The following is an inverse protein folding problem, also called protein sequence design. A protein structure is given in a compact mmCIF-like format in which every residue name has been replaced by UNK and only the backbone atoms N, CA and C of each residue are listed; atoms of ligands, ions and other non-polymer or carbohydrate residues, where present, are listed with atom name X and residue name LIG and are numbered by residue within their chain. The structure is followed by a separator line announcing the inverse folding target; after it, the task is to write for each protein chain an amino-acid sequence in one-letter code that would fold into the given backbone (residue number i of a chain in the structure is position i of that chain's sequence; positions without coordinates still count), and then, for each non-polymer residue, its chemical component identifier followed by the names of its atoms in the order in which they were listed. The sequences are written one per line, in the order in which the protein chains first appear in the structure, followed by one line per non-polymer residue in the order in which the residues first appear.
data_IF_611211165593
#
_entry.id   IF_611211165593
#
_cell.length_a   1.000
_cell.length_b   1.000
_cell.length_c   1.000
_cell.angle_alpha   90.00
_cell.angle_beta   90.00
_cell.angle_gamma   90.00
#
_symmetry.space_group_name_H-M   'P 1'
#
loop_
_entity.id
_entity.type
_entity.pdbx_description
1 polymer ?
#
# COMPACT_ATOMS: atom_id res chain seq x y z
N UNK A 1 -13.11 30.74 29.45
CA UNK A 1 -13.40 30.56 28.14
C UNK A 1 -12.58 30.52 26.85
N UNK A 2 -12.01 29.36 26.86
CA UNK A 2 -10.71 29.11 25.87
C UNK A 2 -11.30 29.48 24.50
N UNK A 3 -10.84 30.39 23.80
CA UNK A 3 -10.72 31.15 22.53
C UNK A 3 -11.37 29.96 21.52
N UNK A 4 -12.57 30.60 20.66
CA UNK A 4 -12.72 29.27 19.58
C UNK A 4 -12.04 29.55 18.71
N UNK A 5 -10.96 30.05 18.54
CA UNK A 5 -9.51 30.79 17.64
C UNK A 5 -8.35 29.56 18.08
N UNK A 6 -8.12 29.56 19.52
CA UNK A 6 -7.34 28.52 19.87
C UNK A 6 -7.95 26.67 19.61
N UNK A 7 -8.78 26.73 19.80
CA UNK A 7 -9.33 25.31 19.74
C UNK A 7 -9.43 25.21 18.04
N UNK A 8 -9.66 25.78 17.35
CA UNK A 8 -10.11 25.74 15.78
C UNK A 8 -8.49 25.85 15.53
N UNK A 9 -7.22 26.08 15.73
CA UNK A 9 -5.81 26.47 15.73
C UNK A 9 -5.13 24.88 16.27
N UNK A 10 -6.02 24.43 17.03
CA UNK A 10 -5.64 23.33 17.95
C UNK A 10 -6.02 21.89 16.93
N UNK A 11 -7.02 21.98 16.29
CA UNK A 11 -7.77 21.22 15.60
C UNK A 11 -7.09 21.14 14.10
N UNK A 12 -6.54 21.98 13.90
CA UNK A 12 -5.82 22.58 12.54
C UNK A 12 -4.69 21.85 12.69
N UNK A 13 -3.99 21.77 13.79
CA UNK A 13 -2.45 21.50 14.13
C UNK A 13 -2.73 19.41 14.65
N UNK A 14 -3.96 19.00 14.98
CA UNK A 14 -4.03 17.86 14.77
C UNK A 14 -4.57 17.45 13.80
N UNK A 15 -5.08 17.60 12.62
CA UNK A 15 -4.98 17.57 11.38
C UNK A 15 -4.34 17.57 10.35
N UNK A 16 -2.87 18.02 11.25
CA UNK A 16 -1.59 17.88 10.38
C UNK A 16 -0.91 16.49 9.96
N UNK A 17 -0.59 16.34 9.08
CA UNK A 17 0.52 15.38 8.35
C UNK A 17 1.91 15.28 9.14
N UNK A 18 1.81 16.58 9.39
CA UNK A 18 3.71 16.43 9.74
C UNK A 18 3.63 15.97 11.25
N UNK A 19 2.96 15.70 12.24
CA UNK A 19 2.82 14.82 13.42
C UNK A 19 3.09 13.41 13.37
N UNK A 20 2.69 13.16 12.40
CA UNK A 20 2.62 11.34 12.07
C UNK A 20 3.56 10.69 11.51
N UNK A 21 5.06 11.22 11.30
CA UNK A 21 6.35 11.00 11.60
C UNK A 21 7.24 11.23 12.37
N UNK A 22 7.69 10.10 13.26
CA UNK A 22 8.36 9.39 14.23
C UNK A 22 8.07 9.20 15.49
N UNK A 23 8.05 7.32 14.50
CA UNK A 23 8.02 6.59 15.92
C UNK A 23 9.04 5.52 15.64
N UNK A 24 10.37 5.89 15.75
CA UNK A 24 11.53 5.13 15.53
C UNK A 24 11.36 4.67 16.98
N UNK A 25 11.14 3.24 17.22
CA UNK A 25 11.31 2.27 18.43
C UNK A 25 12.94 2.68 18.69
N UNK A 26 13.43 2.82 19.88
CA UNK A 26 14.18 2.52 20.85
C UNK A 26 14.06 2.27 21.94
N UNK A 27 14.89 0.77 22.29
CA UNK A 27 14.37 -0.34 23.53
C UNK A 27 15.29 0.58 24.76
N UNK A 28 14.55 -0.26 26.00
CA UNK A 28 15.35 -0.34 27.05
C UNK A 28 14.85 -0.32 28.20
N UNK A 29 14.64 -1.22 28.79
CA UNK A 29 14.71 -1.21 30.61
C UNK A 29 13.84 -0.41 31.52
N UNK A 30 13.01 -0.44 32.94
CA UNK A 30 13.24 -2.24 33.87
C UNK A 30 11.91 -2.07 34.47
N UNK A 31 11.89 -3.61 35.04
CA UNK A 31 11.56 -3.78 36.72
C UNK A 31 9.85 -4.09 36.85
N UNK A 32 9.23 -4.88 36.90
CA UNK A 32 9.09 -5.70 37.84
C UNK A 32 7.29 -5.51 38.49
N UNK A 33 6.68 -6.52 38.76
CA UNK A 33 6.15 -6.72 39.43
C UNK A 33 5.12 -7.96 39.55
N UNK A 34 5.50 -9.26 39.18
CA UNK A 34 5.16 -10.09 39.82
C UNK A 34 3.01 -10.73 39.66
N UNK A 35 3.42 -12.02 38.73
CA UNK A 35 3.25 -13.44 39.16
C UNK A 35 1.55 -13.31 39.28
N UNK A 36 0.58 -14.21 38.40
CA UNK A 36 -0.02 -15.66 38.55
C UNK A 36 -0.33 -16.88 37.25
N UNK A 37 0.26 -17.61 37.33
CA UNK A 37 0.45 -19.09 36.50
C UNK A 37 -0.88 -19.09 35.83
N UNK A 38 -0.56 -19.55 34.68
CA UNK A 38 -1.24 -21.43 34.25
C UNK A 38 -0.21 -21.58 32.67
N UNK A 39 0.46 -22.64 33.16
CA UNK A 39 1.18 -23.68 32.17
C UNK A 39 0.83 -24.08 30.91
N UNK A 40 1.15 -23.96 29.68
CA UNK A 40 0.53 -24.99 29.04
C UNK A 40 1.86 -24.96 27.73
N UNK A 41 2.71 -26.22 27.65
CA UNK A 41 3.76 -26.33 27.08
C UNK A 41 3.12 -26.70 25.36
N UNK A 42 3.45 -25.96 24.53
CA UNK A 42 3.75 -26.00 23.41
C UNK A 42 5.07 -25.54 22.76
N UNK A 43 5.95 -26.55 22.65
CA UNK A 43 7.28 -26.70 22.10
C UNK A 43 6.71 -26.53 20.21
N UNK A 44 6.93 -25.76 19.63
CA UNK A 44 7.19 -25.30 18.12
C UNK A 44 8.31 -24.55 17.84
N UNK A 45 9.37 -26.15 17.70
CA UNK A 45 10.40 -25.63 17.04
C UNK A 45 10.66 -24.86 15.98
N UNK A 46 10.55 -23.54 15.80
CA UNK A 46 10.77 -23.29 14.03
C UNK A 46 11.72 -22.35 13.52
N UNK A 47 12.25 -23.69 13.24
CA UNK A 47 13.51 -23.81 12.53
C UNK A 47 13.30 -22.15 11.13
N UNK A 48 14.33 -21.46 11.31
CA UNK A 48 13.91 -20.19 10.85
C UNK A 48 15.60 -20.67 9.60
N UNK A 49 14.78 -21.84 8.72
CA UNK A 49 15.74 -22.25 7.64
C UNK A 49 15.46 -20.50 6.72
N UNK A 50 16.65 -19.77 7.15
CA UNK A 50 17.53 -19.44 6.16
C UNK A 50 17.02 -19.03 5.25
N UNK A 51 16.62 -17.78 4.66
CA UNK A 51 15.54 -17.25 3.35
C UNK A 51 16.85 -16.93 3.00
N UNK A 52 18.25 -16.64 2.92
CA UNK A 52 18.86 -16.29 2.41
C UNK A 52 19.94 -17.02 1.28
N UNK A 53 19.42 -18.19 1.26
CA UNK A 53 19.74 -19.32 0.27
C UNK A 53 19.26 -19.29 -1.53
N UNK A 54 18.31 -18.69 -1.50
CA UNK A 54 17.68 -18.03 -2.86
C UNK A 54 17.84 -16.73 -3.57
N UNK A 55 17.81 -16.20 -3.20
CA UNK A 55 19.29 -15.32 -4.23
C UNK A 55 20.43 -15.22 -4.55
N UNK A 56 20.27 -16.92 -4.93
CA UNK A 56 21.55 -17.20 -6.05
C UNK A 56 21.19 -16.72 -7.27
N UNK A 57 22.07 -16.63 -8.15
CA UNK A 57 21.63 -15.61 -9.91
C UNK A 57 21.53 -17.56 -10.50
N UNK A 58 20.40 -17.98 -9.86
CA UNK A 58 20.58 -19.32 -10.96
C UNK A 58 19.84 -19.06 -12.46
N UNK A 59 20.52 -19.81 -12.92
CA UNK A 59 20.17 -19.40 -14.67
C UNK A 59 18.81 -20.64 -14.61
N UNK A 60 18.24 -20.20 -16.19
CA UNK A 60 17.35 -20.82 -16.47
C UNK A 60 18.00 -22.70 -16.76
N UNK A 61 17.37 -24.10 -16.43
CA UNK A 61 16.93 -25.01 -17.10
C UNK A 61 16.92 -24.93 -18.50
N UNK A 62 17.55 -26.18 -18.85
CA UNK A 62 17.22 -25.81 -21.16
C UNK A 62 15.97 -27.62 -20.99
N UNK A 63 15.13 -26.63 -21.76
CA UNK A 63 13.80 -27.27 -21.85
C UNK A 63 12.77 -27.17 -20.73
N UNK A 64 12.69 -26.28 -19.54
CA UNK A 64 11.77 -25.32 -19.30
C UNK A 64 11.34 -24.07 -19.65
N UNK A 65 10.11 -24.31 -20.21
CA UNK A 65 8.80 -22.92 -20.48
C UNK A 65 8.19 -22.40 -20.04
N UNK A 66 8.41 -20.98 -19.41
CA UNK A 66 7.17 -20.48 -18.71
C UNK A 66 6.27 -19.82 -19.32
N UNK A 67 5.36 -19.47 -19.16
CA UNK A 67 4.13 -18.79 -19.85
C UNK A 67 3.78 -18.12 -18.68
N UNK A 68 2.64 -16.64 -18.50
CA UNK A 68 1.83 -16.14 -17.77
C UNK A 68 0.71 -15.59 -18.16
N UNK A 69 -0.05 -15.38 -17.75
CA UNK A 69 -1.33 -14.73 -18.37
C UNK A 69 -2.10 -14.25 -16.95
N UNK A 70 -2.65 -12.95 -17.21
CA UNK A 70 -3.62 -11.88 -16.15
C UNK A 70 -5.09 -12.17 -16.74
N UNK A 71 -5.64 -13.23 -15.51
CA UNK A 71 -6.99 -13.25 -15.99
C UNK A 71 -8.11 -12.77 -15.87
N UNK A 72 -8.09 -12.10 -14.53
CA UNK A 72 -8.75 -10.85 -14.87
C UNK A 72 -8.67 -9.26 -14.88
N UNK A 73 -7.12 -9.32 -15.77
CA UNK A 73 -6.80 -7.94 -15.57
C UNK A 73 -5.82 -7.44 -17.13
N UNK A 74 -6.44 -7.93 -18.06
CA UNK A 74 -5.96 -7.88 -19.40
C UNK A 74 -5.28 -6.35 -19.66
N UNK A 75 -5.66 -5.83 -18.95
CA UNK A 75 -5.17 -3.88 -18.67
C UNK A 75 -3.74 -4.12 -18.30
N UNK A 76 -3.45 -4.99 -17.32
CA UNK A 76 -2.33 -5.35 -16.22
C UNK A 76 -2.58 -3.76 -15.63
N UNK A 77 -3.71 -3.73 -15.17
CA UNK A 77 -3.64 -2.41 -14.43
C UNK A 77 -3.86 -2.86 -12.68
N UNK A 78 -2.72 -2.71 -11.83
CA UNK A 78 -2.60 -3.15 -10.52
C UNK A 78 -3.33 -2.19 -9.02
N UNK A 79 -4.65 -2.37 -8.54
CA UNK A 79 -4.81 -1.57 -7.32
C UNK A 79 -4.09 -1.58 -6.24
N UNK A 80 -3.72 -0.30 -6.00
CA UNK A 80 -2.65 -0.46 -4.79
C UNK A 80 -3.82 -0.72 -3.66
N UNK A 81 -2.81 -1.85 -2.58
CA UNK A 81 -3.56 -2.43 -1.53
C UNK A 81 -4.71 -3.87 -1.71
N UNK A 82 -4.84 -3.76 -3.24
CA UNK A 82 -5.77 -4.64 -3.58
C UNK A 82 -5.20 -5.95 -4.21
N UNK A 83 -5.75 -7.49 -3.91
CA UNK A 83 -5.02 -8.60 -4.88
C UNK A 83 -5.30 -8.83 -6.15
N UNK A 84 -4.35 -8.85 -6.57
CA UNK A 84 -4.24 -9.30 -8.18
C UNK A 84 -3.61 -10.49 -8.42
N UNK A 85 -4.71 -11.15 -9.57
CA UNK A 85 -4.39 -12.71 -9.75
C UNK A 85 -3.51 -12.70 -10.96
N UNK A 86 -2.21 -13.65 -11.07
CA UNK A 86 -1.48 -14.06 -12.17
C UNK A 86 -1.75 -15.93 -12.37
N UNK A 87 -1.52 -15.96 -13.52
CA UNK A 87 -1.35 -17.68 -13.90
C UNK A 87 -0.17 -17.64 -14.30
N UNK A 88 0.76 -18.36 -13.80
CA UNK A 88 1.99 -19.17 -13.99
C UNK A 88 1.49 -19.92 -14.49
N UNK A 89 2.35 -21.10 -15.77
CA UNK A 89 1.71 -21.73 -16.57
C UNK A 89 3.83 -22.11 -16.94
N UNK A 90 3.88 -23.53 -16.33
CA UNK A 90 5.15 -24.00 -16.54
C UNK A 90 5.18 -25.33 -17.31
N UNK A 91 5.57 -25.50 -18.58
CA UNK A 91 5.89 -26.38 -19.47
C UNK A 91 7.48 -27.18 -19.32
N UNK A 92 7.15 -28.45 -19.29
CA UNK A 92 8.50 -29.65 -19.10
C UNK A 92 8.52 -30.00 -20.24
N UNK A 93 9.67 -29.38 -21.24
CA UNK A 93 9.92 -30.17 -22.80
C UNK A 93 11.49 -30.66 -22.33
N UNK A 94 11.86 -30.72 -21.14
CA UNK A 94 13.20 -31.48 -20.43
C UNK A 94 12.95 -32.89 -20.38
N UNK A 95 14.04 -33.75 -19.72
CA UNK A 95 14.25 -35.27 -20.09
C UNK A 95 13.78 -35.37 -18.62
N UNK A 96 13.69 -34.86 -17.67
CA UNK A 96 13.70 -35.05 -16.22
C UNK A 96 11.97 -34.22 -15.61
N UNK A 97 12.03 -34.67 -14.69
CA UNK A 97 10.64 -34.29 -14.18
C UNK A 97 11.23 -33.03 -13.30
N UNK A 98 10.46 -31.99 -12.98
CA UNK A 98 10.91 -30.49 -12.48
C UNK A 98 10.23 -30.43 -11.33
N UNK A 99 10.77 -30.38 -10.51
CA UNK A 99 9.99 -30.02 -8.93
C UNK A 99 10.12 -28.23 -8.86
N UNK A 100 8.21 -28.12 -8.87
CA UNK A 100 8.02 -26.49 -8.51
C UNK A 100 8.44 -26.29 -7.17
N UNK A 101 9.43 -25.31 -6.24
CA UNK A 101 9.60 -25.35 -5.27
C UNK A 101 8.88 -23.50 -4.68
N UNK A 102 8.91 -22.70 -5.69
CA UNK A 102 8.26 -21.56 -5.21
C UNK A 102 8.20 -20.49 -6.46
N UNK A 103 7.13 -19.61 -6.36
CA UNK A 103 7.12 -18.38 -7.23
C UNK A 103 7.69 -17.30 -6.23
N UNK A 104 8.03 -16.38 -6.90
CA UNK A 104 8.12 -14.66 -5.98
C UNK A 104 8.03 -13.99 -7.01
N UNK A 105 7.72 -12.37 -6.81
CA UNK A 105 7.84 -11.55 -7.63
C UNK A 105 8.22 -10.45 -7.11
N UNK A 106 8.94 -9.08 -7.78
CA UNK A 106 9.41 -7.68 -7.44
C UNK A 106 9.39 -6.70 -8.15
N UNK A 107 9.23 -5.92 -7.60
CA UNK A 107 8.52 -4.21 -8.36
C UNK A 107 9.83 -3.60 -8.06
N UNK A 108 9.84 -2.74 -9.35
CA UNK A 108 11.07 -2.12 -9.98
C UNK A 108 11.00 -1.04 -10.72
N UNK A 109 11.33 0.59 -10.10
CA UNK A 109 11.39 1.93 -11.01
C UNK A 109 11.05 1.43 -12.47
N UNK A 110 10.44 2.32 -13.48
CA UNK A 110 10.47 1.81 -14.83
C UNK A 110 11.67 2.37 -15.86
N UNK A 111 12.31 3.35 -15.22
CA UNK A 111 13.49 4.53 -15.40
C UNK A 111 14.81 3.63 -14.97
N UNK A 112 14.69 2.61 -13.73
CA UNK A 112 16.18 2.14 -13.57
C UNK A 112 15.50 0.65 -13.04
N UNK A 113 15.60 0.18 -13.36
CA UNK A 113 14.90 -1.67 -13.16
C UNK A 113 15.88 -1.82 -11.78
N UNK A 114 17.15 -1.46 -11.61
CA UNK A 114 17.96 -2.04 -10.28
C UNK A 114 17.56 -1.32 -8.82
N UNK A 115 16.94 -0.28 -9.42
CA UNK A 115 16.07 0.14 -7.96
C UNK A 115 14.77 -0.61 -7.49
N UNK A 116 14.63 -1.29 -6.85
CA UNK A 116 13.76 -2.52 -6.11
C UNK A 116 13.04 -1.48 -5.55
N UNK A 117 11.44 -1.45 -5.92
CA UNK A 117 10.45 -0.47 -4.82
C UNK A 117 10.07 -1.46 -3.81
N UNK A 118 9.67 -2.48 -4.12
CA UNK A 118 8.74 -3.72 -3.22
C UNK A 118 9.23 -5.09 -4.25
N UNK A 119 9.29 -6.16 -2.98
CA UNK A 119 9.10 -7.55 -2.50
C UNK A 119 8.02 -8.03 -2.50
N UNK A 120 7.31 -8.60 -3.34
CA UNK A 120 6.25 -9.35 -3.16
C UNK A 120 6.40 -10.54 -2.34
N UNK A 121 5.03 -11.12 -2.29
CA UNK A 121 5.06 -12.27 -1.49
C UNK A 121 5.36 -13.64 -2.03
N UNK A 122 6.40 -14.09 -1.43
CA UNK A 122 6.36 -15.37 -2.15
C UNK A 122 5.38 -16.69 -2.06
N UNK A 123 5.58 -17.21 -2.87
CA UNK A 123 4.25 -18.63 -3.15
C UNK A 123 5.12 -19.79 -2.92
N UNK A 124 5.03 -20.57 -2.09
CA UNK A 124 6.14 -21.98 -1.75
C UNK A 124 5.17 -22.80 -2.13
N UNK A 125 6.06 -23.99 -2.81
CA UNK A 125 5.43 -25.37 -3.12
C UNK A 125 5.75 -26.60 -2.33
N UNK A 126 5.26 -27.09 -1.13
CA UNK A 126 6.33 -28.48 -0.74
C UNK A 126 6.30 -29.44 -1.26
N UNK A 127 4.87 -29.96 -2.41
CA UNK A 127 5.60 -31.07 -3.18
C UNK A 127 4.65 -30.95 -4.73
N UNK A 128 5.25 -30.01 -5.87
CA UNK A 128 5.07 -30.01 -6.80
C UNK A 128 5.62 -30.34 -7.80
N UNK A 129 5.54 -31.75 -8.57
CA UNK A 129 6.43 -31.87 -9.53
C UNK A 129 5.55 -31.96 -10.95
N UNK A 130 6.46 -31.47 -12.01
CA UNK A 130 5.59 -31.16 -13.10
C UNK A 130 6.43 -33.12 -14.31
N UNK A 131 5.76 -33.76 -14.53
CA UNK A 131 6.73 -34.76 -15.42
C UNK A 131 7.15 -34.35 -16.63
N UNK A 132 7.54 -35.07 -17.30
CA UNK A 132 8.25 -34.36 -18.74
C UNK A 132 7.13 -34.50 -19.48
N UNK A 133 7.28 -33.40 -20.52
CA UNK A 133 6.19 -33.56 -22.13
C UNK A 133 5.13 -32.88 -21.15
N UNK A 134 4.75 -32.67 -20.07
CA UNK A 134 3.04 -31.89 -19.58
C UNK A 134 3.82 -30.66 -18.91
N UNK A 135 2.69 -29.51 -18.89
CA UNK A 135 2.48 -28.58 -18.59
C UNK A 135 1.54 -28.11 -16.97
N UNK A 136 1.89 -27.39 -15.86
CA UNK A 136 1.13 -27.42 -15.02
C UNK A 136 1.22 -25.92 -14.83
N UNK A 137 -0.25 -25.28 -14.34
CA UNK A 137 -0.54 -24.15 -13.85
C UNK A 137 -0.50 -23.30 -12.29
N UNK A 138 0.12 -22.58 -12.06
CA UNK A 138 0.01 -21.97 -10.59
C UNK A 138 -0.67 -20.98 -10.82
N UNK A 139 -1.21 -20.94 -9.47
CA UNK A 139 -2.18 -19.04 -9.37
C UNK A 139 -1.36 -18.38 -8.19
N UNK A 140 -0.62 -17.28 -9.08
CA UNK A 140 0.17 -16.76 -7.89
C UNK A 140 -0.93 -14.86 -7.48
N UNK A 141 -1.22 -14.48 -6.03
CA UNK A 141 -1.52 -13.89 -6.40
C UNK A 141 -1.09 -12.88 -5.27
N UNK A 142 -0.70 -11.76 -5.76
CA UNK A 142 -0.14 -10.84 -4.49
C UNK A 142 -0.85 -9.39 -4.96
N UNK A 143 -0.55 -8.52 -3.86
CA UNK A 143 -0.45 -7.20 -3.88
C UNK A 143 0.59 -5.83 -3.41
N UNK A 144 0.54 -5.38 -4.00
CA UNK A 144 1.12 -4.04 -4.07
C UNK A 144 0.87 -3.26 -2.81
N UNK A 145 2.23 -2.95 -2.34
CA UNK A 145 1.67 -2.00 -1.22
C UNK A 145 0.38 -0.37 -1.44
N UNK A 146 -0.56 -0.56 -0.19
CA UNK A 146 -1.53 0.56 -0.43
C UNK A 146 -0.79 1.87 -0.94
N UNK A 147 0.34 1.99 -0.22
CA UNK A 147 0.83 3.66 -0.50
C UNK A 147 1.77 3.95 -1.01
N UNK A 148 1.82 2.64 -2.43
CA UNK A 148 2.82 3.11 -3.37
C UNK A 148 1.53 3.90 -4.28
N UNK A 149 2.45 5.06 -5.25
CA UNK A 149 1.84 5.61 -5.83
C UNK A 149 1.38 5.36 -7.35
N UNK A 150 0.41 6.04 -7.87
CA UNK A 150 -0.23 5.58 -8.86
C UNK A 150 0.77 5.71 -10.45
N UNK A 151 0.86 5.11 -10.79
CA UNK A 151 1.71 4.65 -12.25
C UNK A 151 2.50 3.43 -12.43
N UNK A 152 3.23 3.63 -13.61
CA UNK A 152 4.21 2.78 -14.57
C UNK A 152 4.87 2.06 -13.43
N UNK A 153 5.14 0.68 -13.59
CA UNK A 153 6.38 0.22 -12.59
C UNK A 153 6.32 -1.22 -13.50
N UNK A 154 7.73 -1.82 -13.24
CA UNK A 154 7.84 -2.62 -13.65
C UNK A 154 8.05 -4.22 -12.65
N UNK A 155 7.33 -5.20 -13.03
CA UNK A 155 7.13 -6.48 -12.39
C UNK A 155 7.91 -7.28 -13.15
N UNK A 156 8.77 -7.95 -12.51
CA UNK A 156 9.74 -9.22 -12.80
C UNK A 156 9.49 -9.87 -12.05
N UNK A 157 8.43 -11.55 -12.32
CA UNK A 157 8.47 -12.61 -12.00
C UNK A 157 8.76 -13.81 -11.97
N UNK A 158 9.90 -14.77 -11.31
CA UNK A 158 10.33 -15.94 -11.30
C UNK A 158 10.36 -17.08 -10.64
N UNK A 159 10.34 -17.76 -11.09
CA UNK A 159 9.86 -19.18 -11.17
C UNK A 159 10.86 -19.89 -10.77
N UNK A 160 11.30 -20.73 -9.34
CA UNK A 160 11.93 -21.25 -8.67
C UNK A 160 11.60 -22.54 -8.71
N UNK A 161 12.73 -23.89 -9.40
CA UNK A 161 12.20 -25.17 -10.08
C UNK A 161 13.69 -25.82 -9.17
N UNK A 162 13.71 -27.40 -9.25
CA UNK A 162 14.85 -28.02 -9.01
C UNK A 162 14.91 -29.00 -10.49
N UNK A 163 15.55 -29.28 -10.80
CA UNK A 163 15.74 -30.58 -12.01
C UNK A 163 17.09 -31.47 -11.26
N UNK A 164 17.12 -32.64 -11.08
CA UNK A 164 18.04 -33.54 -10.70
C UNK A 164 18.65 -32.92 -9.65
N UNK A 165 18.15 -32.39 -8.33
CA UNK A 165 18.20 -32.09 -7.25
C UNK A 165 18.99 -30.70 -7.39
N UNK A 166 18.98 -30.19 -8.19
CA UNK A 166 19.95 -28.70 -8.49
C UNK A 166 18.98 -27.65 -9.13
N UNK A 167 18.99 -26.52 -8.33
CA UNK A 167 17.96 -25.54 -8.16
C UNK A 167 18.17 -24.38 -9.58
N UNK A 168 17.24 -23.88 -10.76
CA UNK A 168 17.00 -23.24 -11.39
C UNK A 168 16.14 -21.72 -11.04
N UNK A 169 16.29 -21.07 -11.93
CA UNK A 169 14.83 -20.25 -11.67
C UNK A 169 15.34 -19.54 -12.90
N UNK A 170 13.68 -19.32 -13.35
CA UNK A 170 13.21 -18.84 -14.63
C UNK A 170 12.08 -17.46 -14.70
N UNK A 171 12.52 -16.53 -15.74
CA UNK A 171 11.86 -15.33 -15.34
C UNK A 171 10.41 -15.59 -16.53
N UNK A 172 9.04 -15.63 -15.15
CA UNK A 172 7.85 -15.93 -16.49
C UNK A 172 6.71 -14.87 -16.65
N UNK A 173 7.49 -13.86 -16.25
CA UNK A 173 7.02 -11.93 -16.60
C UNK A 173 8.33 -11.41 -16.19
N UNK A 174 8.29 -10.23 -16.89
CA UNK A 174 9.36 -9.15 -17.18
C UNK A 174 8.46 -7.80 -18.31
N UNK A 175 7.71 -6.98 -17.26
CA UNK A 175 6.95 -5.76 -18.05
C UNK A 175 6.71 -4.97 -17.41
N UNK A 176 6.05 -4.26 -17.29
CA UNK A 176 5.71 -2.58 -16.89
C UNK A 176 4.20 -3.09 -16.49
N UNK A 177 3.83 -2.82 -15.54
CA UNK A 177 2.48 -2.44 -15.08
C UNK A 177 2.15 -1.37 -14.23
N UNK A 178 0.69 -0.95 -14.75
CA UNK A 178 -0.14 0.67 -14.31
C UNK A 178 -0.75 0.01 -12.88
N UNK A 179 -0.19 0.71 -12.14
CA UNK A 179 -0.42 1.02 -10.55
C UNK A 179 -1.94 1.94 -10.81
N UNK A 180 -2.53 1.68 -10.05
CA UNK A 180 -3.49 2.57 -9.86
C UNK A 180 -4.23 2.62 -8.50
N UNK A 181 -4.76 3.62 -8.15
CA UNK A 181 -5.51 3.65 -6.80
C UNK A 181 -6.51 2.41 -6.61
N UNK A 182 -6.74 1.90 -5.34
CA UNK A 182 -7.72 1.60 -5.03
C UNK A 182 -9.27 2.37 -4.86
N UNK A 183 -10.56 2.12 -5.69
CA UNK A 183 -11.28 2.98 -6.07
C UNK A 183 -12.57 3.31 -5.10
N UNK A 184 -12.57 4.57 -4.13
CA UNK A 184 -13.68 3.96 -3.28
C UNK A 184 -13.64 5.60 -2.34
N UNK A 185 -14.80 5.42 -1.99
CA UNK A 185 -14.72 7.33 -0.90
C UNK A 185 -14.07 7.67 -0.39
N UNK A 186 -13.26 7.08 0.29
CA UNK A 186 -12.10 6.92 0.85
C UNK A 186 -10.38 7.07 0.20
N UNK A 187 -10.25 7.21 -1.05
CA UNK A 187 -9.46 7.35 -2.03
C UNK A 187 -8.97 9.28 -1.05
N UNK A 188 -7.46 8.88 -1.42
CA UNK A 188 -6.63 10.17 -1.46
C UNK A 188 -7.70 11.37 -2.17
N UNK A 189 -7.77 11.19 -3.34
CA UNK A 189 -8.31 12.30 -4.22
C UNK A 189 -9.61 12.65 -3.37
N UNK A 190 -10.72 11.73 -3.19
CA UNK A 190 -11.99 12.08 -2.33
C UNK A 190 -11.52 12.89 -0.85
N UNK A 191 -11.10 12.06 -0.02
CA UNK A 191 -10.39 13.08 1.07
C UNK A 191 -9.87 14.23 0.96
N UNK A 192 -9.06 14.33 -0.08
CA UNK A 192 -8.12 15.72 -0.47
C UNK A 192 -9.70 17.06 -0.61
N UNK A 193 -10.56 16.29 -1.52
CA UNK A 193 -11.84 17.53 -2.19
C UNK A 193 -12.45 17.53 -1.05
N UNK A 194 -12.74 16.56 -0.21
CA UNK A 194 -14.05 16.61 1.30
C UNK A 194 -13.24 18.07 2.01
N UNK A 195 -12.07 16.70 2.65
CA UNK A 195 -11.50 18.39 3.21
C UNK A 195 -11.11 19.51 2.58
N UNK A 196 -11.00 19.87 1.74
CA UNK A 196 -10.71 20.99 0.94
C UNK A 196 -12.42 21.33 1.11
N UNK A 197 -13.28 21.06 0.49
CA UNK A 197 -14.83 21.51 0.60
C UNK A 197 -15.07 21.98 1.77
N UNK A 198 -14.82 21.11 3.27
CA UNK A 198 -15.18 21.76 4.41
C UNK A 198 -14.36 22.80 4.55
N UNK A 199 -13.39 22.83 4.45
CA UNK A 199 -11.99 24.11 4.39
C UNK A 199 -12.83 25.52 4.05
N UNK A 200 -13.19 25.12 2.98
CA UNK A 200 -13.79 26.42 1.68
C UNK A 200 -14.79 26.54 2.57
N UNK A 201 -15.70 26.35 2.98
CA UNK A 201 -16.78 26.53 3.77
C UNK A 201 -16.79 26.83 5.02
N UNK A 202 -16.09 26.54 5.77
CA UNK A 202 -15.56 27.40 7.26
C UNK A 202 -15.56 28.39 6.88
N UNK A 203 -14.23 28.70 5.58
CA UNK A 203 -13.61 29.86 5.32
C UNK A 203 -14.62 30.91 4.54
N UNK A 204 -15.58 30.46 3.96
CA UNK A 204 -16.70 31.26 3.16
C UNK A 204 -17.87 31.72 4.62
N UNK A 205 -18.12 31.16 5.82
CA UNK A 205 -18.71 31.37 6.74
C UNK A 205 -18.26 32.36 7.48
N UNK A 206 -17.01 32.00 7.84
CA UNK A 206 -16.12 33.00 8.48
C UNK A 206 -16.21 34.63 7.82
N UNK A 207 -15.89 34.34 6.46
CA UNK A 207 -15.93 35.64 5.40
C UNK A 207 -17.21 36.72 5.86
N UNK A 208 -18.26 35.76 5.59
CA UNK A 208 -19.73 36.20 5.58
C UNK A 208 -19.95 36.55 6.63
N UNK A 209 -19.85 35.95 7.92
CA UNK A 209 -19.98 36.68 9.02
C UNK A 209 -19.10 37.75 9.29
N UNK A 210 -17.97 37.89 9.12
CA UNK A 210 -17.10 39.55 9.12
C UNK A 210 -17.81 40.66 8.05
N UNK A 211 -18.36 39.85 7.06
CA UNK A 211 -18.75 40.85 6.27
C UNK A 211 -20.16 41.95 6.77
N UNK A 212 -20.58 40.95 7.41
CA UNK A 212 -22.37 40.92 8.39
C UNK A 212 -22.14 42.07 9.60
N UNK A 213 -21.00 41.55 10.22
CA UNK A 213 -20.30 42.39 11.42
C UNK A 213 -19.87 44.04 10.77
N UNK A 214 -19.35 43.94 9.61
CA UNK A 214 -19.14 45.51 9.35
C UNK A 214 -19.96 46.11 9.04
N UNK A 215 -21.22 45.62 8.57
CA UNK A 215 -21.99 46.08 7.93
C UNK A 215 -22.68 46.67 9.18
N UNK A 216 -23.00 45.73 10.07
CA UNK A 216 -23.96 46.10 11.39
C UNK A 216 -23.08 47.36 11.97
N UNK A 217 -21.80 47.04 12.05
CA UNK A 217 -21.02 48.30 12.45
C UNK A 217 -20.96 50.09 12.37
N UNK A 218 -21.47 49.92 10.83
CA UNK A 218 -21.62 51.09 9.92
C UNK A 218 -23.01 51.57 10.27
N UNK A 219 -23.65 50.57 10.22
CA UNK A 219 -25.67 50.90 11.09
C UNK A 219 -25.72 51.65 12.29
N UNK A 220 -25.09 51.02 13.20
CA UNK A 220 -25.02 51.86 14.60
C UNK A 220 -24.52 53.12 14.71
N UNK A 221 -23.08 53.24 14.04
CA UNK A 221 -22.60 54.76 13.61
C UNK A 221 -23.39 56.02 12.95
N UNK A 222 -24.17 55.23 12.18
CA UNK A 222 -25.27 56.18 11.60
C UNK A 222 -26.63 56.43 12.73
N UNK A 223 -26.98 55.45 13.79
CA UNK A 223 -27.61 55.91 14.34
C UNK A 223 -26.94 56.36 15.36
N UNK A 224 -26.10 56.90 15.62
CA UNK A 224 -25.50 57.87 16.95
C UNK A 224 -25.43 58.57 16.51
N UNK A 225 -24.99 59.28 14.98
CA UNK A 225 -24.82 60.71 14.28
C UNK A 225 -26.20 60.85 14.05
N UNK A 226 -27.39 60.67 13.89
CA UNK A 226 -28.76 60.89 13.48
C UNK A 226 -29.27 60.63 14.67
N UNK A 227 -29.80 61.16 15.69
CA UNK A 227 -30.82 61.16 16.41
C UNK A 227 -32.60 61.71 16.02
N UNK A 228 -32.94 60.68 15.44
CA UNK A 228 -34.41 61.40 15.41
C UNK A 228 -35.31 61.70 16.64
N UNK A 229 -34.81 62.92 16.40
CA UNK A 229 -35.51 63.75 17.48
C UNK A 229 -37.19 63.72 17.15
N UNK A 230 -38.15 62.98 17.93
CA UNK A 230 -39.12 62.77 18.31
C UNK A 230 -40.26 63.88 18.61
N UNK A 231 -39.68 65.45 18.02
CA UNK A 231 -41.08 66.00 18.16
C UNK A 231 -42.04 65.78 18.11
N UNK A 232 -43.15 65.25 18.30
CA UNK A 232 -44.39 65.78 18.32
C UNK A 232 -45.61 65.37 19.41
N UNK A 233 -46.41 66.43 20.40
CA UNK A 233 -47.11 66.98 21.30
C UNK A 233 -47.28 66.15 22.32
#
# INVERSE_FOLDING_TARGET
MMNLRVLFLALLLLASPLLQVARCQSDAEDHSSLVDDIIGEHSDDSVEEDDQDLDMNLTSAPGVETVCVFPKNSAKLVPAGEETELLVGLKNDGKTSVGVMGIRASVHLPYDHKLLVQNLTMLRFNNASIPTSLQATFPYIFAVSQYLQPGAFDLVGYVIYDVEGKPYQSVFYNGTIEVVESGGLLSGESVFLITLGIGLLLLLGLWAYSQVQRLTKVNNWISFFFPVNHLYS
#
